data_IF_994949584580
#
_entry.id   IF_994949584580
#
_cell.length_a   1.000
_cell.length_b   1.000
_cell.length_c   1.000
_cell.angle_alpha   90.00
_cell.angle_beta   90.00
_cell.angle_gamma   90.00
#
_symmetry.space_group_name_H-M   'P 1'
#
loop_
_entity.id
_entity.type
_entity.pdbx_description
1 polymer ?
#
# COMPACT_ATOMS: atom_id res chain seq x y z
N UNK A 1 0.33 9.68 15.43
CA UNK A 1 1.64 11.06 14.75
C UNK A 1 1.45 10.86 13.52
N UNK A 2 1.38 9.89 12.84
CA UNK A 2 1.70 9.76 11.54
C UNK A 2 0.61 9.71 10.12
N UNK A 3 -1.18 9.57 10.86
CA UNK A 3 -2.14 9.77 10.20
C UNK A 3 -2.53 11.23 10.39
N UNK A 4 -1.91 12.07 11.48
CA UNK A 4 -2.07 13.42 11.41
C UNK A 4 -1.16 14.07 10.59
N UNK A 5 0.16 13.73 10.58
CA UNK A 5 0.83 14.35 9.73
C UNK A 5 0.83 14.30 8.20
N UNK A 6 0.30 12.90 7.59
CA UNK A 6 -0.27 12.87 6.59
C UNK A 6 -1.36 13.82 6.28
N UNK A 7 -2.70 13.78 6.58
CA UNK A 7 -3.72 14.54 7.03
C UNK A 7 -3.77 15.81 6.53
N UNK A 8 -2.45 16.53 7.64
CA UNK A 8 -2.36 18.15 7.85
C UNK A 8 -1.58 18.03 6.11
N UNK A 9 -0.50 17.47 6.12
CA UNK A 9 0.65 17.96 4.99
C UNK A 9 -0.67 17.82 3.66
N UNK A 10 -1.92 16.83 3.44
CA UNK A 10 -2.62 17.06 2.71
C UNK A 10 -3.53 18.40 2.50
N UNK A 11 -3.81 18.77 3.59
CA UNK A 11 -4.49 20.19 3.87
C UNK A 11 -3.74 21.11 3.08
N UNK A 12 -2.37 21.43 4.00
CA UNK A 12 -1.73 22.32 3.82
C UNK A 12 -1.39 22.50 1.86
N UNK A 13 -1.10 21.17 1.80
CA UNK A 13 -0.62 21.33 0.45
C UNK A 13 -1.91 21.86 -0.88
N UNK A 14 -3.36 21.35 -0.45
CA UNK A 14 -4.59 21.73 -1.18
C UNK A 14 -4.70 23.80 -0.63
N UNK A 15 -4.07 24.29 -0.27
CA UNK A 15 -4.41 25.81 0.55
C UNK A 15 -5.58 25.71 1.52
N UNK A 16 -5.40 24.50 2.10
CA UNK A 16 -6.16 24.73 3.64
C UNK A 16 -5.49 24.29 4.81
N UNK A 17 -6.27 25.01 5.87
CA UNK A 17 -5.93 24.90 7.67
C UNK A 17 -6.51 23.43 7.45
N UNK A 18 -5.52 22.94 8.60
CA UNK A 18 -6.38 21.41 8.82
C UNK A 18 -7.47 21.92 10.19
N UNK A 19 -8.30 20.79 9.91
CA UNK A 19 -9.45 20.78 10.50
C UNK A 19 -9.41 20.47 11.63
N UNK A 20 -9.06 20.10 12.78
CA UNK A 20 -8.88 19.70 13.82
C UNK A 20 -9.67 18.81 14.45
N UNK A 21 -10.15 17.47 14.61
CA UNK A 21 -10.94 16.70 15.18
C UNK A 21 -11.45 16.69 16.37
N UNK A 22 -13.02 16.75 16.61
CA UNK A 22 -13.81 16.23 17.82
C UNK A 22 -12.71 15.57 19.01
N UNK A 23 -12.54 15.59 19.73
CA UNK A 23 -11.84 14.79 20.74
C UNK A 23 -12.32 13.49 20.80
N UNK A 24 -13.85 13.44 20.91
CA UNK A 24 -14.48 12.20 21.16
C UNK A 24 -14.52 11.37 19.79
N UNK A 25 -13.67 11.84 18.60
CA UNK A 25 -13.85 11.49 17.31
C UNK A 25 -12.86 10.01 17.39
N UNK A 26 -13.74 8.55 16.89
CA UNK A 26 -12.67 8.04 16.15
C UNK A 26 -11.65 7.91 15.56
N UNK A 27 -10.84 6.79 15.17
CA UNK A 27 -9.30 7.18 14.48
C UNK A 27 -9.70 7.43 13.46
N UNK A 28 -10.70 6.41 12.85
CA UNK A 28 -11.07 7.12 10.96
C UNK A 28 -11.76 7.89 10.94
N UNK A 29 -12.76 8.48 11.68
CA UNK A 29 -13.08 9.63 11.60
C UNK A 29 -12.21 11.03 11.71
N UNK A 30 -11.54 11.00 12.64
CA UNK A 30 -10.62 11.69 13.33
C UNK A 30 -9.26 12.34 11.65
N UNK A 31 -9.11 11.04 11.35
CA UNK A 31 -8.28 11.15 10.44
C UNK A 31 -9.10 12.15 9.01
N UNK A 32 -9.75 11.43 8.88
CA UNK A 32 -10.68 11.86 7.39
C UNK A 32 -11.16 13.17 7.89
N UNK A 33 -11.63 13.88 9.24
CA UNK A 33 -11.61 15.49 9.17
C UNK A 33 -11.02 16.08 8.49
N UNK A 34 -9.72 15.80 9.10
CA UNK A 34 -8.47 16.49 8.80
C UNK A 34 -7.92 16.44 7.40
N UNK A 35 -8.56 15.22 7.01
CA UNK A 35 -7.41 14.50 5.70
C UNK A 35 -8.72 15.44 4.28
N UNK A 36 -10.20 15.47 4.74
CA UNK A 36 -11.20 15.87 3.66
C UNK A 36 -11.45 18.04 4.03
N UNK A 37 -11.19 17.50 5.33
CA UNK A 37 -11.28 19.87 5.76
C UNK A 37 -13.33 19.83 5.87
N UNK A 38 -13.95 18.41 6.25
CA UNK A 38 -15.14 18.30 6.54
C UNK A 38 -15.39 17.22 7.36
N UNK A 39 -16.71 17.44 7.82
CA UNK A 39 -17.51 15.82 8.33
C UNK A 39 -17.32 14.61 7.27
N UNK A 40 -16.72 13.48 7.82
CA UNK A 40 -16.95 12.43 6.66
C UNK A 40 -18.02 11.87 6.52
N UNK A 41 -18.50 11.09 5.92
CA UNK A 41 -20.18 10.26 5.62
C UNK A 41 -19.64 9.21 6.54
N UNK A 42 -20.54 8.34 7.64
CA UNK A 42 -20.53 7.19 8.45
C UNK A 42 -20.10 5.88 7.03
N UNK A 43 -20.25 5.90 5.97
CA UNK A 43 -19.65 4.48 5.07
C UNK A 43 -18.05 5.23 4.70
N UNK A 44 -17.72 6.06 4.56
CA UNK A 44 -16.45 6.81 4.29
C UNK A 44 -15.62 6.43 5.45
N UNK A 45 -16.36 6.35 6.69
CA UNK A 45 -15.68 5.97 8.06
C UNK A 45 -15.43 5.16 8.09
N UNK A 46 -16.14 3.83 7.93
CA UNK A 46 -16.42 2.16 7.82
C UNK A 46 -15.55 2.01 6.72
N UNK A 47 -15.26 2.57 5.68
CA UNK A 47 -14.37 1.95 4.80
C UNK A 47 -12.70 1.93 5.22
N UNK A 48 -12.50 3.35 5.59
CA UNK A 48 -11.22 3.79 5.76
C UNK A 48 -10.84 2.98 7.34
N UNK A 49 -11.74 2.95 8.44
CA UNK A 49 -11.49 1.87 9.33
C UNK A 49 -10.84 0.63 9.09
N UNK A 50 -11.76 -0.23 8.18
CA UNK A 50 -11.63 -1.37 7.49
C UNK A 50 -10.34 -1.44 7.23
N UNK A 51 -9.92 -0.03 6.31
CA UNK A 51 -8.64 0.04 5.21
C UNK A 51 -7.49 -0.28 6.41
N UNK A 52 -7.67 0.46 7.15
CA UNK A 52 -6.70 0.45 7.78
C UNK A 52 -6.28 -0.77 8.90
N UNK A 53 -7.66 -1.21 9.23
CA UNK A 53 -7.60 -3.25 9.76
C UNK A 53 -6.87 -4.20 8.54
N UNK A 54 -7.28 -3.86 7.51
CA UNK A 54 -6.72 -4.96 6.70
C UNK A 54 -4.82 -4.60 6.30
N UNK A 55 -4.50 -3.35 6.56
CA UNK A 55 -3.62 -2.95 6.14
C UNK A 55 -2.28 -3.03 7.18
N UNK A 56 -2.97 -3.43 8.14
CA UNK A 56 -2.28 -2.89 9.60
C UNK A 56 -0.79 -3.81 9.73
N UNK A 57 -1.30 -5.24 9.24
CA UNK A 57 0.11 -5.94 9.47
C UNK A 57 0.00 -6.38 8.18
N UNK A 58 1.32 -7.64 7.68
CA UNK A 58 1.57 -8.65 6.54
C UNK A 58 2.88 -9.33 6.96
N UNK A 59 3.59 -9.97 8.18
CA UNK A 59 4.62 -10.71 8.75
C UNK A 59 5.90 -9.54 8.27
N UNK A 60 6.73 -10.18 8.08
CA UNK A 60 8.03 -9.81 7.66
C UNK A 60 8.29 -9.49 6.15
N UNK A 61 6.81 -8.54 5.58
CA UNK A 61 7.33 -8.11 4.22
C UNK A 61 8.62 -6.68 4.32
N UNK A 62 9.10 -6.46 3.01
CA UNK A 62 10.29 -5.70 3.10
C UNK A 62 10.65 -4.36 3.68
N UNK A 63 9.35 -3.63 4.18
CA UNK A 63 9.39 -2.67 4.97
C UNK A 63 9.46 -2.88 6.27
N UNK A 64 8.45 -3.66 6.79
CA UNK A 64 8.71 -4.62 8.54
C UNK A 64 9.90 -5.09 8.53
N UNK A 65 10.66 -5.55 7.79
CA UNK A 65 11.37 -6.43 8.08
C UNK A 65 13.49 -5.09 8.26
N UNK A 66 12.89 -3.46 7.63
CA UNK A 66 13.65 -2.78 7.24
C UNK A 66 13.55 -2.18 8.86
N UNK A 67 12.15 -2.37 9.24
CA UNK A 67 11.79 -1.65 10.91
C UNK A 67 12.81 -2.15 12.04
N UNK A 68 12.68 -3.73 11.42
CA UNK A 68 13.60 -4.75 12.28
C UNK A 68 14.71 -4.86 12.45
N UNK A 69 15.30 -4.12 11.57
CA UNK A 69 16.86 -4.15 10.93
C UNK A 69 17.30 -3.02 12.12
N UNK A 70 16.71 -1.75 11.84
CA UNK A 70 16.93 -0.46 12.42
C UNK A 70 17.10 -0.76 13.83
N UNK A 71 15.65 -1.62 14.22
CA UNK A 71 16.05 -1.52 15.74
C UNK A 71 16.60 -2.79 16.29
N UNK A 72 17.53 -3.53 15.74
CA UNK A 72 18.41 -4.77 15.85
C UNK A 72 19.73 -3.70 16.11
N UNK A 73 19.59 -2.63 15.06
CA UNK A 73 20.64 -2.15 15.60
C UNK A 73 20.72 -0.46 16.22
N UNK A 74 19.66 -0.96 17.58
CA UNK A 74 19.28 -0.21 18.74
C UNK A 74 18.94 0.93 17.93
N UNK A 75 18.75 1.41 16.93
CA UNK A 75 17.73 2.70 16.22
C UNK A 75 16.81 2.71 17.40
N UNK A 76 16.22 4.06 17.49
CA UNK A 76 14.83 4.38 17.81
C UNK A 76 13.87 4.39 17.35
N UNK A 77 12.47 3.97 17.50
CA UNK A 77 11.05 4.11 17.02
C UNK A 77 11.14 5.10 15.80
N UNK A 78 11.64 6.51 15.83
CA UNK A 78 10.98 7.00 14.88
C UNK A 78 12.09 6.84 13.73
N UNK A 79 13.38 6.83 13.76
CA UNK A 79 14.29 6.64 12.82
C UNK A 79 14.36 4.44 12.24
N UNK A 80 13.29 4.08 12.88
CA UNK A 80 13.24 2.61 12.40
C UNK A 80 11.81 2.76 11.39
N UNK A 81 11.03 3.89 12.19
CA UNK A 81 9.29 4.01 11.72
C UNK A 81 9.72 4.48 9.92
N UNK A 82 10.92 5.64 10.03
CA UNK A 82 11.44 6.21 8.55
C UNK A 82 12.46 5.41 7.76
N UNK A 83 12.94 4.31 8.01
CA UNK A 83 13.45 3.66 7.27
C UNK A 83 12.22 2.17 6.42
N UNK A 84 11.75 2.11 7.65
CA UNK A 84 10.38 1.49 6.91
C UNK A 84 9.77 2.10 6.09
N UNK A 85 9.67 3.51 6.15
CA UNK A 85 8.38 4.44 4.97
C UNK A 85 9.58 4.12 4.28
N UNK A 86 10.57 4.65 3.96
CA UNK A 86 11.97 4.58 3.26
C UNK A 86 11.63 3.22 2.02
N UNK A 87 11.62 2.03 2.59
CA UNK A 87 11.62 0.89 2.09
C UNK A 87 10.18 0.52 1.17
N UNK A 88 8.95 1.12 2.23
CA UNK A 88 7.61 1.03 1.42
C UNK A 88 7.29 2.03 0.48
N UNK A 89 8.15 3.06 0.08
CA UNK A 89 8.56 4.02 -1.19
C UNK A 89 8.20 3.55 -2.28
N UNK A 90 8.94 1.90 -2.02
CA UNK A 90 9.70 1.88 -3.42
C UNK A 90 8.50 1.48 -4.76
N UNK A 91 8.37 1.68 -5.76
CA UNK A 91 7.68 1.25 -6.95
C UNK A 91 6.99 -0.44 -7.02
N UNK A 92 8.39 -1.25 -6.10
CA UNK A 92 7.68 -2.83 -6.26
C UNK A 92 7.35 -3.32 -4.61
N UNK A 93 6.51 -2.14 -3.72
CA UNK A 93 6.22 -2.51 -2.67
C UNK A 93 4.81 -1.49 -2.39
N UNK A 94 4.90 -0.36 -1.97
CA UNK A 94 3.96 0.41 -1.78
C UNK A 94 3.06 1.38 -2.81
N UNK A 95 4.39 1.23 -4.08
CA UNK A 95 3.63 2.06 -5.33
C UNK A 95 2.48 1.34 -5.91
N UNK A 96 1.92 -0.20 -5.42
CA UNK A 96 0.96 -0.40 -6.66
C UNK A 96 -0.06 -0.44 -6.42
N UNK A 97 -0.40 0.38 -5.35
CA UNK A 97 -2.29 1.15 -5.31
C UNK A 97 -2.40 1.97 -5.88
N UNK A 98 -1.33 3.27 -6.36
CA UNK A 98 -1.84 4.05 -7.54
C UNK A 98 -1.63 3.57 -8.73
N UNK A 99 -0.83 2.51 -9.37
CA UNK A 99 -1.35 2.13 -10.66
C UNK A 99 -2.00 1.11 -11.15
N UNK A 100 -2.94 0.84 -9.94
CA UNK A 100 -4.28 0.35 -10.53
C UNK A 100 -5.19 1.35 -10.38
N UNK A 101 -5.09 2.48 -10.11
CA UNK A 101 -6.12 3.53 -10.31
C UNK A 101 -5.75 3.99 -12.14
N UNK A 102 -4.45 4.29 -12.43
CA UNK A 102 -4.33 4.20 -13.43
C UNK A 102 -4.70 3.26 -14.66
N UNK A 103 -4.91 1.65 -14.02
CA UNK A 103 -5.21 0.55 -15.27
C UNK A 103 -7.13 1.00 -15.09
N UNK A 104 -7.67 1.72 -13.87
CA UNK A 104 -9.01 1.94 -14.34
C UNK A 104 -9.40 3.29 -15.68
N UNK A 105 -8.05 3.96 -15.40
CA UNK A 105 -8.30 5.18 -16.69
C UNK A 105 -8.14 4.26 -17.60
N UNK A 106 -6.48 3.84 -17.70
CA UNK A 106 -6.29 3.00 -19.28
C UNK A 106 -7.77 2.00 -19.86
N UNK A 107 -8.16 1.08 -18.77
CA UNK A 107 -9.05 0.22 -19.34
C UNK A 107 -10.57 1.51 -19.83
N UNK A 108 -10.85 2.25 -19.35
CA UNK A 108 -11.86 2.90 -19.41
C UNK A 108 -13.42 2.84 -19.34
N UNK A 109 -13.57 1.38 -20.13
CA UNK A 109 -14.65 0.56 -19.73
C UNK A 109 -14.51 -1.03 -19.48
N UNK A 110 -15.83 -1.68 -18.74
CA UNK A 110 -15.28 -2.90 -18.26
C UNK A 110 -15.52 -3.73 -19.47
N UNK A 111 -16.12 -3.81 -21.16
CA UNK A 111 -15.87 -3.99 -22.17
C UNK A 111 -14.27 -4.28 -22.85
N UNK A 112 -13.24 -3.11 -22.19
CA UNK A 112 -12.22 -3.64 -22.41
C UNK A 112 -10.90 -4.00 -21.80
N UNK A 113 -11.98 -4.54 -20.68
CA UNK A 113 -10.79 -5.37 -19.40
C UNK A 113 -10.27 -6.51 -20.44
N UNK A 114 -11.25 -7.51 -21.27
CA UNK A 114 -10.14 -8.63 -21.98
C UNK A 114 -9.04 -8.92 -22.87
N UNK A 115 -9.03 -7.74 -23.42
CA UNK A 115 -8.76 -7.32 -24.81
C UNK A 115 -6.76 -6.18 -23.77
N UNK A 116 -7.37 -5.53 -23.13
CA UNK A 116 -6.77 -4.60 -22.16
C UNK A 116 -5.25 -5.56 -21.32
N UNK A 117 -6.28 -6.64 -20.84
CA UNK A 117 -5.59 -7.97 -20.00
C UNK A 117 -4.33 -8.41 -20.83
N UNK A 118 -5.63 -9.29 -22.01
CA UNK A 118 -4.29 -9.68 -22.79
C UNK A 118 -3.15 -9.18 -23.73
N UNK A 119 -3.65 -7.37 -24.00
CA UNK A 119 -2.36 -7.29 -24.43
C UNK A 119 -1.61 -6.74 -23.68
N UNK A 120 -1.54 -6.75 -22.23
CA UNK A 120 -0.11 -6.88 -21.11
C UNK A 120 0.32 -7.89 -21.26
N UNK A 121 -0.51 -9.02 -20.81
CA UNK A 121 -0.13 -10.68 -20.63
C UNK A 121 0.90 -11.00 -22.47
N UNK A 122 0.43 -10.46 -23.10
CA UNK A 122 0.83 -10.54 -24.58
C UNK A 122 2.20 -10.22 -25.00
N UNK A 123 2.59 -8.86 -24.12
CA UNK A 123 3.99 -8.21 -23.82
C UNK A 123 4.85 -8.86 -22.45
N UNK A 124 4.43 -9.66 -21.76
CA UNK A 124 4.42 -10.13 -20.54
C UNK A 124 4.97 -9.04 -19.45
N UNK A 125 4.04 -7.97 -19.62
CA UNK A 125 4.05 -7.02 -18.07
C UNK A 125 2.62 -7.31 -17.36
N UNK A 126 2.92 -7.07 -16.05
CA UNK A 126 2.33 -7.04 -15.00
C UNK A 126 0.78 -6.49 -15.37
N UNK A 127 -0.28 -7.07 -14.61
CA UNK A 127 -1.78 -6.28 -14.44
C UNK A 127 -1.27 -5.90 -13.26
N UNK A 128 -2.22 -4.81 -12.91
CA UNK A 128 -1.33 -4.47 -11.67
C UNK A 128 -2.61 -4.64 -10.61
N UNK A 129 -2.60 -4.87 -9.11
CA UNK A 129 -3.74 -5.56 -8.49
C UNK A 129 -3.86 -6.82 -8.26
N UNK A 130 -2.74 -7.34 -9.07
CA UNK A 130 -2.70 -9.07 -9.49
C UNK A 130 -1.27 -9.89 -8.98
N UNK A 131 -1.37 -11.15 -8.15
CA UNK A 131 0.17 -11.31 -8.01
C UNK A 131 0.48 -11.21 -6.37
N UNK A 132 1.17 -12.19 -6.03
CA UNK A 132 1.65 -11.77 -4.28
C UNK A 132 3.05 -12.80 -4.11
N UNK A 133 3.99 -12.62 -3.54
CA UNK A 133 4.51 -12.97 -3.02
C UNK A 133 4.56 -14.45 -2.35
N UNK A 134 3.18 -14.30 -0.84
CA UNK A 134 3.06 -15.03 -0.40
C UNK A 134 1.71 -16.03 -0.77
N UNK A 135 0.61 -15.51 -0.83
CA UNK A 135 -0.52 -15.97 -1.47
C UNK A 135 0.09 -16.19 -2.67
N UNK A 136 -0.40 -18.05 -3.26
CA UNK A 136 -0.86 -18.45 -4.09
C UNK A 136 -2.34 -18.32 -4.93
N UNK A 137 -3.13 -18.42 -4.00
CA UNK A 137 -4.48 -17.85 -4.43
C UNK A 137 -5.03 -16.67 -4.22
N UNK A 138 -6.14 -16.01 -4.09
CA UNK A 138 -6.96 -15.00 -3.95
C UNK A 138 -6.07 -14.84 -2.37
N UNK A 139 -6.04 -13.00 -2.35
CA UNK A 139 -5.83 -12.22 -0.87
C UNK A 139 -6.61 -12.36 0.00
N UNK A 140 -6.72 -13.01 1.10
CA UNK A 140 -7.87 -12.94 1.65
C UNK A 140 -8.57 -11.22 1.78
N UNK A 141 -7.64 -10.22 1.98
CA UNK A 141 -7.98 -8.82 1.87
C UNK A 141 -8.99 -8.34 0.79
N UNK A 142 -8.91 -9.18 -0.13
CA UNK A 142 -9.54 -8.83 -1.76
C UNK A 142 -10.99 -8.17 -1.29
N UNK A 143 -11.92 -9.42 -0.50
CA UNK A 143 -13.38 -9.50 -0.70
C UNK A 143 -13.68 -8.50 0.44
N UNK A 144 -12.80 -8.23 1.31
CA UNK A 144 -13.14 -7.01 2.08
C UNK A 144 -13.04 -5.25 1.81
N UNK A 145 -12.25 -5.48 1.12
CA UNK A 145 -11.98 -4.39 0.32
C UNK A 145 -13.09 -3.75 -0.48
N UNK A 146 -13.29 -4.85 -2.13
CA UNK A 146 -14.06 -4.73 -2.58
C UNK A 146 -15.44 -4.49 -2.04
N UNK A 147 -15.99 -5.32 -1.14
CA UNK A 147 -16.87 -4.77 -0.12
C UNK A 147 -17.24 -3.47 0.08
N UNK A 148 -16.04 -2.76 0.82
CA UNK A 148 -15.95 -1.02 0.56
C UNK A 148 -15.86 -0.52 -0.78
N UNK A 149 -15.59 -0.48 -2.00
CA UNK A 149 -15.87 -0.49 -2.88
C UNK A 149 -16.95 -0.19 -3.34
N UNK A 150 -17.82 -1.35 -3.34
CA UNK A 150 -19.68 -1.74 -3.32
C UNK A 150 -20.02 -0.49 -2.32
N UNK A 151 -19.70 -0.49 -1.54
CA UNK A 151 -20.38 0.75 -0.36
C UNK A 151 -20.55 1.79 -0.79
N UNK A 152 -19.17 2.62 -1.19
CA UNK A 152 -18.56 3.49 -1.35
C UNK A 152 -19.05 3.92 -3.10
N UNK A 153 -19.55 2.76 -3.80
CA UNK A 153 -20.06 3.04 -4.99
C UNK A 153 -21.53 3.74 -4.97
N UNK A 154 -22.46 2.18 -4.31
CA UNK A 154 -23.71 2.52 -4.12
C UNK A 154 -24.01 4.17 -3.34
N UNK A 155 -23.30 4.56 -2.47
CA UNK A 155 -23.14 5.64 -2.03
C UNK A 155 -23.44 6.99 -2.83
N UNK A 156 -22.02 7.20 -4.26
CA UNK A 156 -21.94 7.80 -4.81
C UNK A 156 -22.65 7.51 -5.92
N UNK A 157 -23.58 6.14 -6.06
CA UNK A 157 -24.29 6.26 -7.52
C UNK A 157 -23.38 6.05 -8.55
N UNK A 158 -21.77 5.87 -8.55
CA UNK A 158 -21.24 5.51 -9.62
C UNK A 158 -20.61 4.22 -9.76
N UNK A 159 -20.66 3.37 -10.36
CA UNK A 159 -20.19 1.87 -10.47
C UNK A 159 -19.40 1.61 -11.28
N UNK A 160 -18.54 2.58 -11.99
CA UNK A 160 -18.26 2.99 -12.97
C UNK A 160 -16.19 2.09 -12.85
N UNK A 161 -16.22 2.54 -11.85
CA UNK A 161 -14.64 1.73 -11.93
C UNK A 161 -14.69 0.76 -10.74
N UNK A 162 -15.93 -0.16 -10.14
CA UNK A 162 -15.70 -1.32 -9.95
C UNK A 162 -16.18 -2.32 -10.64
N UNK A 163 -17.25 -1.75 -12.12
CA UNK A 163 -17.15 -2.88 -12.63
C UNK A 163 -16.13 -3.08 -14.15
N UNK A 164 -15.22 -1.52 -14.04
CA UNK A 164 -14.24 -2.06 -14.98
C UNK A 164 -13.04 -3.02 -14.00
N UNK A 165 -12.70 -3.22 -12.54
CA UNK A 165 -11.94 -3.95 -11.99
C UNK A 165 -12.62 -5.23 -11.78
N UNK A 166 -14.03 -5.61 -11.47
CA UNK A 166 -14.42 -6.96 -11.60
C UNK A 166 -14.48 -7.39 -12.91
N UNK A 167 -13.97 -6.91 -13.94
CA UNK A 167 -14.26 -7.63 -15.57
C UNK A 167 -12.49 -7.23 -15.44
N UNK A 168 -11.52 -6.85 -14.99
CA UNK A 168 -10.47 -7.11 -15.17
C UNK A 168 -9.99 -7.99 -14.22
N UNK A 169 -10.62 -8.51 -13.19
CA UNK A 169 -10.69 -9.81 -12.22
C UNK A 169 -10.92 -10.87 -12.84
N UNK A 170 -12.15 -10.91 -13.61
CA UNK A 170 -12.96 -11.80 -14.65
C UNK A 170 -11.40 -12.30 -15.36
N UNK A 171 -11.30 -11.49 -16.60
CA UNK A 171 -10.52 -11.35 -17.61
C UNK A 171 -8.77 -12.10 -16.82
N UNK A 172 -8.49 -11.84 -16.04
CA UNK A 172 -7.38 -12.29 -15.14
C UNK A 172 -7.51 -13.57 -14.46
N UNK A 173 -9.00 -14.75 -14.37
CA UNK A 173 -8.80 -15.65 -14.52
C UNK A 173 -8.27 -16.84 -14.87
N UNK A 174 -7.89 -17.14 -15.93
CA UNK A 174 -7.30 -18.02 -16.74
C UNK A 174 -5.68 -18.26 -15.73
N UNK A 175 -5.00 -16.67 -15.71
CA UNK A 175 -3.71 -16.73 -14.70
C UNK A 175 -3.74 -17.29 -13.42
N UNK A 176 -4.84 -17.01 -12.42
CA UNK A 176 -4.95 -17.90 -10.96
C UNK A 176 -4.09 -19.12 -10.61
N UNK A 177 -4.57 -19.73 -11.66
CA UNK A 177 -3.90 -21.48 -11.50
C UNK A 177 -2.51 -21.25 -11.65
N UNK A 178 -2.05 -20.38 -11.52
CA UNK A 178 -0.34 -20.04 -12.13
C UNK A 178 0.42 -18.88 -10.83
N UNK A 179 -0.63 -18.80 -9.87
CA UNK A 179 -0.51 -17.92 -8.68
C UNK A 179 -0.33 -16.42 -8.88
N UNK A 180 -1.37 -16.13 -10.09
CA UNK A 180 -1.55 -14.52 -10.00
C UNK A 180 -3.04 -14.14 -9.90
N UNK A 181 -3.32 -13.90 -8.70
CA UNK A 181 -4.71 -14.11 -8.09
C UNK A 181 -4.14 -12.34 -8.17
N UNK A 182 -6.22 -11.80 -7.42
CA UNK A 182 -5.94 -10.71 -6.96
C UNK A 182 -5.11 -10.15 -5.52
N UNK A 183 -4.56 -9.47 -5.31
CA UNK A 183 -4.48 -9.23 -4.23
C UNK A 183 -4.26 -7.54 -3.27
N UNK A 184 -3.97 -7.26 -2.38
CA UNK A 184 -4.96 -6.18 -1.82
C UNK A 184 -5.33 -4.60 -2.57
N UNK A 185 -3.99 -4.39 -3.32
CA UNK A 185 -3.62 -3.23 -4.02
C UNK A 185 -5.24 -2.91 -5.06
N UNK A 186 -5.95 -4.01 -5.59
CA UNK A 186 -6.78 -4.22 -7.12
C UNK A 186 -8.10 -3.03 -6.33
N UNK A 187 -8.35 -3.00 -5.09
CA UNK A 187 -9.63 -2.64 -4.69
C UNK A 187 -9.45 -1.17 -4.15
N UNK A 188 -7.56 -1.33 -3.45
CA UNK A 188 -7.27 -0.32 -2.48
C UNK A 188 -7.70 1.09 -3.00
N UNK A 189 -7.02 1.12 -4.02
CA UNK A 189 -6.96 2.44 -4.49
C UNK A 189 -8.16 3.10 -5.24
N UNK A 190 -9.19 2.05 -5.91
CA UNK A 190 -10.31 2.61 -6.19
C UNK A 190 -11.26 3.46 -4.87
N UNK A 191 -10.90 2.88 -3.72
CA UNK A 191 -11.73 3.13 -2.15
C UNK A 191 -10.88 4.81 -2.03
N UNK A 192 -9.78 5.34 -2.44
CA UNK A 192 -9.35 6.59 -2.08
C UNK A 192 -9.90 7.27 -3.42
N UNK A 193 -9.71 7.08 -4.16
CA UNK A 193 -10.92 7.71 -5.66
C UNK A 193 -11.96 7.84 -4.98
N UNK A 194 -13.11 7.04 -4.71
CA UNK A 194 -14.23 7.34 -4.16
C UNK A 194 -14.65 8.28 -3.08
N UNK A 195 -13.81 8.36 -2.10
CA UNK A 195 -13.54 9.37 -1.07
C UNK A 195 -13.05 10.72 -1.41
N UNK A 196 -12.46 10.61 -2.79
CA UNK A 196 -12.31 12.10 -3.55
C UNK A 196 -11.09 12.73 -3.48
N UNK A 197 -9.70 11.11 -3.26
CA UNK A 197 -9.03 11.69 -2.43
C UNK A 197 -7.71 11.69 -3.71
N UNK A 198 -6.92 12.47 -4.06
CA UNK A 198 -5.59 12.62 -5.13
C UNK A 198 -4.80 11.21 -5.29
N UNK A 199 -5.08 10.83 -6.12
CA UNK A 199 -4.43 9.14 -6.61
C UNK A 199 -2.89 8.88 -6.16
N UNK A 200 -1.73 10.23 -5.90
CA UNK A 200 -0.61 10.41 -5.64
C UNK A 200 -0.89 9.88 -3.78
N UNK A 201 -1.76 10.18 -3.02
CA UNK A 201 -2.26 9.79 -1.64
C UNK A 201 -2.39 8.21 -1.32
N UNK A 202 -2.46 6.89 -2.56
CA UNK A 202 -2.62 6.14 -2.11
C UNK A 202 -1.36 5.11 -1.22
N UNK A 203 0.23 5.60 -1.61
CA UNK A 203 1.17 4.92 -0.75
C UNK A 203 0.84 5.67 0.46
N UNK A 204 0.63 6.95 1.44
CA UNK A 204 0.42 7.74 2.18
C UNK A 204 -0.32 7.10 2.83
N UNK A 205 -1.74 6.60 2.54
CA UNK A 205 -2.72 6.55 2.96
C UNK A 205 -2.43 5.06 3.35
N UNK A 206 -1.53 4.02 2.68
CA UNK A 206 -0.68 2.39 2.95
C UNK A 206 -0.32 2.54 4.29
N UNK A 207 0.55 3.57 4.02
CA UNK A 207 1.59 3.75 5.25
C UNK A 207 0.61 4.00 6.17
N UNK A 208 -0.07 5.24 6.61
CA UNK A 208 -1.27 5.09 7.74
C UNK A 208 -1.50 4.07 8.42
N UNK A 209 -1.96 2.93 7.48
CA UNK A 209 -2.87 1.40 8.02
C UNK A 209 -1.77 0.86 8.22
N UNK A 210 -0.60 0.54 7.75
CA UNK A 210 0.94 -0.46 8.10
C UNK A 210 1.65 -0.09 9.22
N UNK A 211 1.14 1.30 9.69
CA UNK A 211 2.27 2.20 10.93
C UNK A 211 1.77 1.08 12.10
N UNK A 212 1.12 0.90 12.75
CA UNK A 212 0.64 -0.15 13.43
C UNK A 212 1.27 -1.54 13.74
N UNK A 213 1.19 -2.07 12.54
CA UNK A 213 2.23 -3.03 12.30
C UNK A 213 3.66 -2.91 12.55
N UNK A 214 3.79 -2.29 12.02
CA UNK A 214 5.55 -2.12 11.70
C UNK A 214 6.22 -1.17 13.22
N UNK A 215 5.10 -0.55 13.93
CA UNK A 215 5.03 -0.25 15.25
C UNK A 215 5.42 -2.42 15.90
N UNK A 216 4.54 -2.77 15.88
CA UNK A 216 4.61 -3.95 16.70
C UNK A 216 5.09 -4.86 16.23
N UNK A 217 5.56 -5.05 14.94
CA UNK A 217 7.32 -5.21 14.78
C UNK A 217 8.52 -4.69 15.45
N UNK A 218 8.72 -3.37 15.27
CA UNK A 218 9.74 -2.91 16.42
C UNK A 218 9.40 -3.54 17.53
N UNK A 219 8.78 -3.55 17.94
CA UNK A 219 8.26 -3.49 19.63
C UNK A 219 8.88 -5.54 19.77
N UNK A 220 8.35 -5.59 18.99
CA UNK A 220 9.20 -7.04 19.26
C UNK A 220 10.26 -7.48 19.14
N UNK A 221 10.53 -7.07 18.11
CA UNK A 221 12.51 -6.85 17.86
C UNK A 221 13.14 -6.54 18.82
N UNK A 222 12.64 -5.19 19.39
CA UNK A 222 12.88 -4.56 20.50
C UNK A 222 13.23 -5.53 22.17
N UNK A 223 12.17 -6.10 22.33
CA UNK A 223 11.98 -6.84 23.64
C UNK A 223 12.77 -8.43 23.55
N UNK A 224 13.27 -8.95 22.05
CA UNK A 224 14.22 -9.87 21.94
C UNK A 224 15.19 -9.71 21.23
N UNK A 225 15.54 -8.36 21.00
CA UNK A 225 16.69 -7.83 20.43
C UNK A 225 18.05 -8.53 19.88
N UNK A 226 18.39 -8.60 18.39
CA UNK A 226 19.19 -9.41 18.11
C UNK A 226 19.57 -8.50 16.93
N UNK A 227 20.92 -8.36 17.03
CA UNK A 227 21.61 -7.57 15.88
C UNK A 227 21.35 -8.44 14.25
N UNK A 228 20.50 -8.13 13.19
CA UNK A 228 20.09 -9.11 11.95
C UNK A 228 21.12 -8.82 11.00
N UNK A 229 22.16 -9.62 11.17
CA UNK A 229 23.66 -9.52 10.18
C UNK A 229 23.42 -10.81 9.36
N UNK A 230 23.27 -10.34 8.14
CA UNK A 230 23.34 -12.17 7.42
C UNK A 230 24.77 -12.06 7.14
N UNK A 231 25.33 -13.43 6.99
CA UNK A 231 26.58 -13.69 7.04
C UNK A 231 26.34 -13.78 5.35
N UNK A 232 27.58 -13.44 4.77
CA UNK A 232 27.60 -13.67 3.05
C UNK A 232 29.01 -14.62 2.57
N UNK A 233 28.42 -15.40 1.90
CA UNK A 233 29.52 -16.09 0.98
C UNK A 233 29.96 -15.21 -0.02
N UNK A 234 31.76 -15.01 -0.18
CA UNK A 234 32.40 -14.05 -1.10
C UNK A 234 32.16 -15.08 -2.40
N UNK A 235 31.94 -14.60 -3.70
CA UNK A 235 31.53 -15.68 -5.13
C UNK A 235 32.68 -15.12 -5.74
N UNK A 236 33.21 -13.78 -5.36
CA UNK A 236 34.08 -12.77 -6.61
C UNK A 236 35.62 -12.99 -6.85
N UNK A 237 36.22 -12.78 -7.36
CA UNK A 237 37.55 -13.43 -7.73
C UNK A 237 38.67 -12.96 -6.42
N UNK A 238 39.18 -14.33 -5.81
CA UNK A 238 40.62 -14.03 -4.65
C UNK A 238 41.83 -13.74 -5.63
N UNK A 239 42.80 -12.96 -4.35
CA UNK A 239 43.84 -13.29 -4.46
C UNK A 239 44.60 -11.91 -5.61
N UNK A 240 43.23 -11.36 -6.06
CA UNK A 240 43.67 -10.02 -6.78
C UNK A 240 44.79 -9.25 -6.34
N UNK A 241 46.00 -8.47 -6.81
CA UNK A 241 46.70 -7.55 -6.41
C UNK A 241 45.94 -6.64 -6.38
N UNK A 242 46.47 -5.47 -5.05
CA UNK A 242 45.92 -4.06 -5.39
C UNK A 242 46.99 -3.68 -6.65
N UNK A 243 45.91 -2.51 -7.03
CA UNK A 243 45.87 -1.72 -8.65
C UNK A 243 47.72 -0.72 -8.37
N UNK A 244 48.79 -1.29 -8.62
CA UNK A 244 49.90 -0.17 -8.56
C UNK A 244 49.72 1.01 -9.50
N UNK A 245 49.55 1.85 -9.00
CA UNK A 245 49.43 3.21 -9.45
C UNK A 245 47.62 3.91 -9.79
N UNK A 246 46.80 3.89 -9.08
CA UNK A 246 46.22 4.63 -8.52
C UNK A 246 46.50 5.61 -7.99
N UNK A 247 46.80 6.40 -8.31
CA UNK A 247 47.26 7.83 -8.15
C UNK A 247 46.74 9.21 -7.96
N UNK A 248 46.28 9.39 -6.57
CA UNK A 248 45.46 9.92 -5.66
C UNK A 248 45.14 11.33 -6.39
#
# INVERSE_FOLDING_TARGET
>A
RIPMIVAAHHAFRSGREPLWPREDAGHAEAFLSVLLGEKPTPAAVRVIDKGFVVHADHGSNASAFTARVAIGCRADMTAALTAAIAAFSGSVHGGAAERVIGLVDEVGTPENAEAHVAALRGRGEPVMGFGHRVYRTEDPRVRHLRASVVELSEERGDRTGLDILDAVATAMRPWQRHGVAANVDLYAGLSYRLLGLPDDLAVALFVVGRAPGWVAQALEQHANNVLIRPLLAYSGPRGLPYPAGAAR
#
